data_IF_804257397456
#
_entry.id   IF_804257397456
#
_cell.length_a   1.000
_cell.length_b   1.000
_cell.length_c   1.000
_cell.angle_alpha   90.00
_cell.angle_beta   90.00
_cell.angle_gamma   90.00
#
_symmetry.space_group_name_H-M   'P 1'
#
loop_
_entity.id
_entity.type
_entity.pdbx_description
1 polymer ?
#
# COMPACT_ATOMS: atom_id res chain seq x y z
N UNK A 1 -3.51 -20.14 -4.68
CA UNK A 1 -3.91 -18.59 -4.73
C UNK A 1 -5.21 -18.40 -5.25
N UNK A 2 -6.57 -18.19 -4.86
CA UNK A 2 -7.59 -17.92 -6.05
C UNK A 2 -7.61 -17.14 -7.26
N UNK A 3 -6.63 -15.72 -7.51
CA UNK A 3 -6.73 -15.17 -8.50
C UNK A 3 -5.81 -15.96 -9.48
N UNK A 4 -4.71 -16.71 -9.13
CA UNK A 4 -3.28 -17.33 -9.89
C UNK A 4 -4.44 -18.73 -10.19
N UNK A 5 -5.43 -19.01 -9.60
CA UNK A 5 -6.24 -20.37 -10.27
C UNK A 5 -7.00 -20.18 -11.14
N UNK A 6 -7.45 -18.57 -11.56
CA UNK A 6 -8.13 -17.83 -12.34
C UNK A 6 -7.45 -18.21 -13.46
N UNK A 7 -6.18 -17.20 -13.44
CA UNK A 7 -5.67 -16.96 -14.11
C UNK A 7 -4.83 -18.20 -15.01
N UNK A 8 -4.69 -19.29 -14.56
CA UNK A 8 -4.10 -20.39 -14.80
C UNK A 8 -5.60 -21.76 -15.20
N UNK A 9 -6.23 -21.38 -15.24
CA UNK A 9 -8.10 -21.55 -15.87
C UNK A 9 -8.14 -23.02 -14.86
N UNK A 10 -7.67 -23.15 -13.75
CA UNK A 10 -7.53 -24.23 -12.84
C UNK A 10 -9.16 -24.46 -12.20
N UNK A 11 -9.79 -25.37 -12.90
CA UNK A 11 -11.42 -26.03 -12.76
C UNK A 11 -12.29 -24.83 -13.24
N UNK A 12 -11.47 -24.10 -14.21
CA UNK A 12 -12.36 -22.74 -14.69
C UNK A 12 -12.37 -21.57 -13.97
N UNK A 13 -11.69 -20.43 -15.25
CA UNK A 13 -11.91 -19.24 -14.94
C UNK A 13 -12.97 -18.22 -14.93
N UNK A 14 -13.01 -18.07 -14.40
CA UNK A 14 -14.90 -16.82 -14.39
C UNK A 14 -14.89 -15.99 -16.08
N UNK A 15 -15.90 -15.83 -16.56
CA UNK A 15 -16.07 -15.58 -17.73
C UNK A 15 -15.96 -14.22 -17.51
N UNK A 16 -15.94 -13.40 -16.99
CA UNK A 16 -15.61 -12.02 -17.10
C UNK A 16 -14.30 -11.94 -16.62
N UNK A 17 -13.69 -12.40 -15.78
CA UNK A 17 -11.93 -12.14 -15.54
C UNK A 17 -11.57 -12.95 -16.99
N UNK A 18 -11.94 -14.25 -17.15
CA UNK A 18 -11.20 -14.56 -18.73
C UNK A 18 -11.13 -13.52 -20.00
N UNK A 19 -12.56 -12.01 -19.84
CA UNK A 19 -12.39 -11.48 -20.71
C UNK A 19 -12.11 -10.14 -20.91
N UNK A 20 -12.01 -9.92 -19.55
CA UNK A 20 -11.69 -8.38 -18.80
C UNK A 20 -10.42 -7.89 -18.57
N UNK A 21 -9.26 -9.31 -17.40
CA UNK A 21 -8.97 -9.06 -17.05
C UNK A 21 -7.29 -9.48 -17.50
N UNK A 22 -6.37 -8.88 -17.35
CA UNK A 22 -5.17 -9.01 -18.03
C UNK A 22 -4.24 -9.15 -16.34
N UNK A 23 -4.00 -10.15 -16.61
CA UNK A 23 -3.39 -11.00 -14.90
C UNK A 23 -2.00 -10.45 -14.74
N UNK A 24 -0.98 -9.88 -16.17
CA UNK A 24 -0.12 -9.39 -15.97
C UNK A 24 0.33 -8.19 -15.84
N UNK A 25 -0.96 -7.70 -15.54
CA UNK A 25 -1.20 -6.26 -14.84
C UNK A 25 -2.13 -5.72 -13.92
N UNK A 26 -2.29 -6.62 -12.72
CA UNK A 26 -2.67 -6.62 -11.38
C UNK A 26 -2.19 -5.19 -10.79
N UNK A 27 -2.97 -4.72 -9.61
CA UNK A 27 -2.41 -3.54 -8.89
C UNK A 27 -3.21 -4.26 -7.17
N UNK A 28 -2.64 -4.11 -6.35
CA UNK A 28 -3.17 -3.77 -4.98
C UNK A 28 -3.60 -2.69 -4.49
N UNK A 29 -4.72 -2.53 -3.90
CA UNK A 29 -5.33 -0.71 -3.49
C UNK A 29 -5.26 -0.81 -2.47
N UNK A 30 -5.62 0.24 -1.54
CA UNK A 30 -6.53 -0.02 -0.01
C UNK A 30 -6.53 1.29 0.37
N UNK A 31 -7.42 1.75 1.14
CA UNK A 31 -7.37 3.22 1.87
C UNK A 31 -6.95 2.44 3.59
N UNK A 32 -6.42 3.57 4.34
CA UNK A 32 -6.60 3.16 5.62
C UNK A 32 -5.80 2.10 6.09
N UNK A 33 -6.84 1.07 7.29
CA UNK A 33 -6.11 0.07 7.23
C UNK A 33 -5.75 -0.77 5.87
N UNK A 34 -6.37 -0.93 4.76
CA UNK A 34 -6.65 -1.49 3.66
C UNK A 34 -5.50 -1.08 3.19
N UNK A 35 -4.54 -0.23 3.57
CA UNK A 35 -3.04 0.47 3.26
C UNK A 35 -2.17 -0.44 3.81
N UNK A 36 -2.71 -0.34 4.58
CA UNK A 36 -1.72 -1.44 5.65
C UNK A 36 -1.78 -2.90 5.06
N UNK A 37 -2.92 -3.38 4.47
CA UNK A 37 -3.16 -5.03 4.52
C UNK A 37 -2.26 -4.79 2.66
N UNK A 38 -2.27 -3.93 2.25
CA UNK A 38 -1.76 -4.08 0.72
C UNK A 38 0.03 -3.93 1.02
N UNK A 39 0.85 -3.03 1.82
CA UNK A 39 2.05 -3.61 2.10
C UNK A 39 2.38 -4.58 2.18
N UNK A 40 1.44 -5.05 3.73
CA UNK A 40 1.59 -6.76 3.89
C UNK A 40 1.25 -7.71 3.01
N UNK A 41 0.73 -7.43 2.49
CA UNK A 41 0.12 -8.36 1.59
C UNK A 41 1.45 -8.66 0.18
N UNK A 42 1.84 -7.45 -0.04
CA UNK A 42 3.00 -7.34 -1.18
C UNK A 42 4.28 -8.02 -0.34
N UNK A 43 4.47 -7.60 0.36
CA UNK A 43 5.33 -8.32 1.73
C UNK A 43 5.30 -10.29 1.06
N UNK A 44 4.34 -10.61 1.54
CA UNK A 44 4.15 -11.75 1.57
C UNK A 44 3.95 -12.04 0.10
N UNK A 45 3.18 -11.56 -0.72
CA UNK A 45 3.69 -11.94 -2.56
C UNK A 45 4.95 -12.20 -2.86
N UNK A 46 6.21 -11.54 -2.37
CA UNK A 46 7.51 -11.66 -2.72
C UNK A 46 7.96 -13.08 -2.57
N UNK A 47 7.22 -13.97 -1.77
CA UNK A 47 7.88 -14.91 -0.82
C UNK A 47 7.21 -16.33 -1.37
N UNK A 48 5.97 -15.62 -2.60
CA UNK A 48 5.04 -16.96 -3.06
C UNK A 48 5.32 -16.96 -4.81
N UNK A 49 5.06 -18.14 -5.55
CA UNK A 49 4.77 -17.80 -6.89
C UNK A 49 2.98 -17.71 -6.92
N UNK A 50 3.04 -16.36 -7.35
CA UNK A 50 2.00 -15.72 -7.76
C UNK A 50 1.87 -15.71 -9.37
N UNK A 51 2.62 -16.44 -10.51
CA UNK A 51 2.76 -16.45 -11.88
C UNK A 51 1.67 -17.34 -12.12
N UNK A 52 1.05 -16.29 -13.35
CA UNK A 52 1.07 -15.85 -13.93
C UNK A 52 0.52 -13.98 -13.48
N UNK A 53 0.16 -14.18 -12.27
CA UNK A 53 -0.34 -12.99 -11.96
C UNK A 53 0.80 -12.13 -11.58
N UNK A 54 0.88 -10.99 -12.01
CA UNK A 54 2.25 -9.97 -11.84
C UNK A 54 1.21 -8.68 -11.30
N UNK A 55 2.19 -8.30 -9.75
CA UNK A 55 1.32 -7.56 -9.01
C UNK A 55 2.47 -6.49 -9.56
N UNK A 56 1.99 -5.21 -10.33
CA UNK A 56 2.86 -4.24 -11.02
C UNK A 56 2.51 -2.96 -10.35
N UNK A 57 1.68 -2.58 -9.47
CA UNK A 57 1.75 -1.58 -8.76
C UNK A 57 0.88 -1.62 -7.06
N UNK A 58 1.25 -0.81 -6.44
CA UNK A 58 1.11 -0.74 -5.12
C UNK A 58 0.23 0.49 -4.41
N UNK A 59 -1.22 0.35 -4.19
CA UNK A 59 -1.45 1.95 -4.30
C UNK A 59 -2.18 1.91 -2.36
N UNK A 60 -1.56 3.06 -1.74
CA UNK A 60 -1.88 2.88 -0.33
C UNK A 60 -2.09 4.47 -0.12
N UNK A 61 -3.69 4.36 -0.05
CA UNK A 61 -4.01 5.62 0.69
C UNK A 61 -4.31 5.86 1.95
N UNK A 62 -3.36 7.28 2.60
CA UNK A 62 -3.15 7.10 4.08
C UNK A 62 -3.39 6.08 4.73
N UNK A 63 -2.14 5.00 4.49
CA UNK A 63 -1.84 3.62 4.91
C UNK A 63 -2.10 3.78 6.43
N UNK A 64 -2.46 2.99 6.91
CA UNK A 64 -2.97 3.06 8.98
C UNK A 64 -1.39 2.22 9.01
N UNK A 65 -0.38 3.51 9.64
CA UNK A 65 0.56 2.63 10.68
C UNK A 65 0.93 3.69 11.81
N UNK A 66 1.31 2.85 13.00
CA UNK A 66 1.63 3.92 14.40
C UNK A 66 2.58 3.17 14.47
N UNK A 67 2.97 3.55 16.49
CA UNK A 67 4.40 3.26 16.69
C UNK A 67 3.53 3.62 18.20
N UNK A 68 4.91 3.14 19.23
CA UNK A 68 4.90 2.92 21.01
C UNK A 68 5.14 4.55 21.14
N UNK A 69 5.92 5.22 20.70
CA UNK A 69 6.65 6.61 20.34
C UNK A 69 4.96 7.59 19.26
N UNK A 70 4.54 8.31 20.13
CA UNK A 70 3.74 9.62 18.97
C UNK A 70 4.98 10.33 18.45
N UNK A 71 4.33 10.16 17.15
CA UNK A 71 4.80 11.08 16.21
C UNK A 71 3.70 13.17 16.59
N UNK A 72 4.67 13.91 15.97
CA UNK A 72 3.92 15.02 15.87
C UNK A 72 2.59 15.49 15.72
N UNK A 73 2.49 14.62 14.83
CA UNK A 73 1.19 14.82 13.99
C UNK A 73 0.16 14.19 15.10
N UNK A 74 0.47 13.11 15.87
CA UNK A 74 -0.58 12.02 16.52
C UNK A 74 -0.95 12.76 17.43
N UNK A 75 0.30 13.68 18.10
CA UNK A 75 -0.09 15.10 19.69
C UNK A 75 -0.83 15.78 18.79
N UNK A 76 -0.18 16.64 17.78
CA UNK A 76 -1.08 17.51 17.25
C UNK A 76 -3.04 17.42 17.46
N UNK A 77 -3.25 16.00 16.77
CA UNK A 77 -4.18 15.66 16.64
C UNK A 77 -4.74 15.06 17.36
N UNK A 78 -4.59 15.01 19.00
CA UNK A 78 -5.16 14.18 19.68
C UNK A 78 -6.41 13.60 19.77
N UNK A 79 -7.31 15.10 19.73
CA UNK A 79 -8.81 14.87 19.70
C UNK A 79 -9.58 14.58 18.33
N UNK A 80 -8.66 14.30 17.58
CA UNK A 80 -9.24 14.57 16.06
C UNK A 80 -10.85 13.42 16.10
N UNK A 81 -11.59 13.88 14.93
CA UNK A 81 -13.17 13.64 14.94
C UNK A 81 -13.26 12.78 14.45
N UNK A 82 -12.23 11.90 13.60
CA UNK A 82 -12.29 10.31 12.92
C UNK A 82 -11.02 9.63 13.23
N UNK A 83 -10.04 9.99 13.71
CA UNK A 83 -9.37 8.89 14.34
C UNK A 83 -8.40 9.39 15.57
N UNK A 84 -9.47 9.53 16.42
CA UNK A 84 -8.82 10.15 17.90
C UNK A 84 -7.81 9.08 18.36
N UNK A 85 -6.73 9.68 19.53
CA UNK A 85 -5.92 8.85 19.64
C UNK A 85 -6.47 7.51 20.68
N UNK A 86 -6.96 7.84 21.42
CA UNK A 86 -7.46 6.42 22.06
C UNK A 86 -8.42 5.21 21.37
N UNK A 87 -9.22 5.84 20.07
CA UNK A 87 -9.48 4.77 19.52
C UNK A 87 -8.64 4.20 18.59
N UNK A 88 -7.39 5.12 18.34
CA UNK A 88 -6.25 4.55 17.64
C UNK A 88 -5.61 3.25 18.47
N UNK A 89 -5.54 3.49 19.71
CA UNK A 89 -4.78 2.42 20.47
C UNK A 89 -5.64 1.37 20.80
N UNK A 90 -7.02 1.63 20.79
CA UNK A 90 -8.30 0.79 20.94
C UNK A 90 -7.44 -0.29 19.98
N UNK A 91 -7.98 0.50 18.60
CA UNK A 91 -8.04 -0.34 17.40
C UNK A 91 -7.00 -1.15 16.79
N UNK A 92 -5.47 -0.90 17.54
CA UNK A 92 -4.35 -1.52 17.66
C UNK A 92 -4.31 -2.70 18.44
N UNK A 93 -4.96 -2.54 19.83
CA UNK A 93 -4.94 -3.72 20.95
C UNK A 93 -5.60 -4.89 20.70
N UNK A 94 -6.82 -4.67 19.33
CA UNK A 94 -7.51 -5.45 19.09
C UNK A 94 -7.15 -6.16 17.77
N UNK A 95 -6.37 -5.38 16.90
CA UNK A 95 -5.78 -6.20 16.05
C UNK A 95 -4.25 -6.85 16.07
N UNK A 96 -3.41 -6.72 16.73
CA UNK A 96 -2.09 -7.23 17.20
C UNK A 96 -2.17 -7.96 17.64
N UNK A 97 -1.27 -8.88 17.50
CA UNK A 97 -1.55 -10.34 18.57
C UNK A 97 -1.41 -10.62 19.95
N UNK A 98 -1.70 -11.28 20.84
CA UNK A 98 -2.02 -10.84 22.49
C UNK A 98 -0.47 -10.82 23.00
N UNK A 99 -0.36 -9.46 23.73
CA UNK A 99 0.59 -9.19 24.01
C UNK A 99 2.14 -8.63 23.62
N UNK A 100 1.36 -8.34 22.29
CA UNK A 100 2.40 -7.67 21.36
C UNK A 100 1.86 -5.39 21.57
N UNK A 101 2.98 -4.91 21.78
CA UNK A 101 2.42 -3.29 21.46
C UNK A 101 2.85 -2.97 20.36
N UNK A 102 2.36 -1.61 19.97
CA UNK A 102 2.48 -0.50 19.11
C UNK A 102 3.65 -0.83 17.79
N UNK A 103 4.95 -1.54 18.81
CA UNK A 103 6.22 -1.22 17.63
C UNK A 103 5.93 -2.77 17.06
N UNK A 104 5.15 -3.70 17.12
CA UNK A 104 4.93 -4.43 16.08
C UNK A 104 4.73 -4.32 14.69
N UNK A 105 6.03 -5.52 13.92
CA UNK A 105 5.81 -5.29 12.33
C UNK A 105 4.37 -5.01 11.60
N UNK A 106 3.31 -5.45 12.38
CA UNK A 106 2.27 -5.15 11.64
C UNK A 106 1.71 -3.67 11.90
N UNK A 107 2.22 -2.77 12.59
CA UNK A 107 1.77 -1.35 13.16
C UNK A 107 3.00 -0.43 12.97
N UNK A 108 3.95 -0.92 12.99
CA UNK A 108 5.30 -0.24 12.97
C UNK A 108 6.43 -1.21 12.12
N UNK A 109 6.33 -1.14 10.66
CA UNK A 109 7.25 -1.64 10.03
C UNK A 109 8.45 -1.07 9.89
N UNK A 110 9.10 0.23 10.59
CA UNK A 110 9.73 1.36 10.56
C UNK A 110 10.65 0.54 11.73
N UNK A 111 10.52 0.15 12.18
CA UNK A 111 10.86 -1.05 13.90
C UNK A 111 10.95 -2.38 13.24
N UNK A 112 11.07 -2.64 12.38
CA UNK A 112 11.16 -3.98 12.09
C UNK A 112 12.93 -4.45 12.07
N UNK A 113 12.96 -5.98 11.85
CA UNK A 113 14.43 -6.08 12.21
C UNK A 113 14.97 -5.49 10.33
N UNK A 114 16.17 -6.29 10.06
CA UNK A 114 17.12 -6.50 9.13
C UNK A 114 16.56 -6.83 7.66
N UNK A 115 15.81 -7.84 7.95
CA UNK A 115 15.10 -8.92 7.09
C UNK A 115 14.18 -7.85 6.65
N UNK A 116 13.52 -7.53 7.27
CA UNK A 116 11.75 -7.06 6.47
C UNK A 116 12.21 -5.74 5.65
N UNK A 117 13.09 -5.52 6.52
CA UNK A 117 13.73 -4.26 5.68
C UNK A 117 14.31 -4.27 4.77
N UNK A 118 15.02 -4.95 4.44
CA UNK A 118 15.14 -5.46 3.09
C UNK A 118 14.54 -5.93 2.26
N UNK A 119 13.54 -6.91 2.78
CA UNK A 119 12.53 -7.22 2.26
C UNK A 119 11.34 -5.68 1.05
N UNK A 120 11.59 -5.12 2.31
CA UNK A 120 11.12 -3.96 1.70
C UNK A 120 11.10 -3.36 0.41
N UNK A 121 12.34 -3.39 -0.11
CA UNK A 121 13.42 -3.11 -1.23
C UNK A 121 13.41 -3.67 -2.02
N UNK A 122 12.04 -4.81 -2.12
CA UNK A 122 11.71 -5.66 -3.31
C UNK A 122 10.17 -5.32 -3.64
N UNK A 123 10.00 -4.60 -2.84
CA UNK A 123 8.27 -3.72 -3.36
C UNK A 123 8.49 -3.64 -5.05
N UNK A 124 7.56 -3.52 -5.53
CA UNK A 124 7.05 -2.87 -6.41
C UNK A 124 6.67 -1.67 -6.60
N UNK A 125 6.63 -0.53 -7.27
CA UNK A 125 5.71 0.89 -7.50
C UNK A 125 4.91 1.01 -6.97
N UNK A 126 5.01 1.94 -5.79
CA UNK A 126 4.57 2.57 -4.80
C UNK A 126 3.18 4.09 -5.11
N UNK A 127 2.18 4.21 -5.23
CA UNK A 127 1.75 5.38 -4.70
C UNK A 127 0.85 5.53 -3.19
N UNK A 128 1.60 6.33 -2.78
CA UNK A 128 1.31 6.52 -1.53
C UNK A 128 0.56 7.92 -1.29
N UNK A 129 -0.60 8.32 -0.87
CA UNK A 129 -1.19 9.24 -0.72
C UNK A 129 -1.42 9.71 0.93
N UNK A 130 -1.23 11.19 1.12
CA UNK A 130 -1.96 11.84 2.15
C UNK A 130 -2.54 12.53 2.80
N UNK A 131 -2.97 13.43 3.66
CA UNK A 131 -3.43 14.59 3.97
C UNK A 131 -2.49 15.38 5.39
N UNK A 132 -2.57 16.73 5.36
CA UNK A 132 -1.77 17.34 6.69
C UNK A 132 -2.75 16.90 7.94
N UNK A 133 -3.97 17.17 7.72
CA UNK A 133 -4.55 16.66 8.88
C UNK A 133 -5.06 15.82 9.18
N UNK A 134 -4.77 14.40 8.52
CA UNK A 134 -4.55 13.33 9.39
C UNK A 134 -3.30 12.87 10.41
N UNK A 135 -3.87 12.56 11.37
CA UNK A 135 -3.26 12.32 13.05
C UNK A 135 -2.07 10.78 12.21
N UNK A 136 -2.30 10.41 11.12
CA UNK A 136 -1.08 9.25 10.95
C UNK A 136 -0.12 9.62 9.67
N UNK A 137 -0.49 10.98 9.66
CA UNK A 137 0.26 11.76 8.37
C UNK A 137 1.75 11.51 8.25
N UNK A 138 2.46 11.68 9.84
CA UNK A 138 4.20 11.47 10.07
C UNK A 138 4.34 10.13 10.06
N UNK A 139 3.45 9.28 10.03
CA UNK A 139 3.98 7.66 9.74
C UNK A 139 3.57 7.33 8.19
N UNK A 140 3.31 8.12 7.62
CA UNK A 140 2.97 7.54 6.01
C UNK A 140 3.95 8.31 5.41
N UNK A 141 4.42 9.61 5.72
CA UNK A 141 5.77 10.07 5.47
C UNK A 141 7.04 9.74 5.95
N UNK A 142 6.59 8.57 7.06
CA UNK A 142 8.09 7.89 7.29
C UNK A 142 8.02 6.58 6.53
N UNK A 143 7.02 6.03 6.24
CA UNK A 143 7.09 5.02 5.23
C UNK A 143 7.44 5.59 3.89
N UNK A 144 6.85 5.86 3.01
CA UNK A 144 7.79 6.72 2.05
C UNK A 144 9.17 7.26 2.25
N UNK A 145 9.90 7.38 3.05
CA UNK A 145 11.02 7.70 3.32
C UNK A 145 11.86 6.50 3.17
N UNK A 146 11.47 5.60 4.23
CA UNK A 146 11.87 4.42 4.18
C UNK A 146 12.38 2.97 2.95
N UNK A 147 11.05 3.41 2.00
CA UNK A 147 10.80 2.81 0.65
C UNK A 147 11.64 3.83 -0.46
N UNK A 148 11.83 4.59 -0.80
CA UNK A 148 12.77 5.33 -1.03
C UNK A 148 14.09 5.20 -1.16
N UNK A 149 14.91 5.07 0.27
CA UNK A 149 16.05 5.00 0.84
C UNK A 149 16.55 3.28 0.17
N UNK A 150 15.72 2.80 0.06
CA UNK A 150 15.48 1.15 -0.03
C UNK A 150 15.77 1.02 -1.82
N UNK A 151 15.48 2.02 -2.54
CA UNK A 151 15.31 2.14 -3.77
C UNK A 151 13.83 1.80 -4.41
N UNK A 152 12.73 1.69 -3.90
CA UNK A 152 11.36 1.55 -4.37
C UNK A 152 10.69 2.84 -4.62
N UNK A 153 10.60 2.77 -6.33
CA UNK A 153 9.87 3.62 -7.14
C UNK A 153 8.82 4.17 -6.24
N UNK A 154 8.55 5.19 -5.58
CA UNK A 154 7.48 6.01 -4.78
C UNK A 154 7.05 6.99 -5.42
N UNK A 155 5.13 7.27 -5.74
CA UNK A 155 4.92 8.45 -6.68
C UNK A 155 4.23 9.13 -4.93
N UNK A 156 4.86 9.95 -4.20
CA UNK A 156 3.86 10.33 -2.92
C UNK A 156 3.31 11.53 -3.06
N UNK A 157 2.38 11.65 -2.54
CA UNK A 157 1.28 12.68 -3.00
C UNK A 157 0.58 12.69 -1.40
N UNK A 158 1.26 14.43 -0.66
CA UNK A 158 0.74 14.47 0.55
C UNK A 158 0.19 15.96 0.20
N UNK A 159 -1.14 16.31 0.00
CA UNK A 159 -1.81 17.51 0.10
C UNK A 159 -1.57 17.94 1.71
N UNK A 160 -1.23 19.45 1.58
CA UNK A 160 -1.89 20.33 2.92
C UNK A 160 -3.21 20.52 3.14
N UNK A 161 -3.25 20.33 4.44
CA UNK A 161 -4.59 20.23 5.27
C UNK A 161 -5.55 18.84 4.78
N UNK A 162 -7.05 18.82 4.50
CA UNK A 162 -7.49 17.80 4.70
C UNK A 162 -7.76 16.63 6.42
N UNK A 163 -8.43 15.82 6.03
CA UNK A 163 -8.03 14.80 7.47
C UNK A 163 -8.07 13.60 6.73
N UNK A 164 -8.42 12.77 7.79
CA UNK A 164 -8.14 10.84 7.38
C UNK A 164 -9.37 10.50 6.67
N UNK A 165 -10.01 9.91 5.80
CA UNK A 165 -10.52 9.29 4.67
C UNK A 165 -11.48 10.56 4.36
N UNK A 166 -11.01 11.68 4.10
CA UNK A 166 -11.67 12.99 3.34
C UNK A 166 -12.44 12.69 2.38
N UNK A 167 -11.42 11.67 1.44
CA UNK A 167 -12.09 11.42 0.44
C UNK A 167 -13.99 10.25 0.29
N UNK A 168 -14.03 10.05 1.32
CA UNK A 168 -15.34 9.41 1.64
C UNK A 168 -16.31 10.50 1.87
N UNK A 169 -16.03 11.72 1.82
CA UNK A 169 -16.80 13.28 2.51
C UNK A 169 -17.00 14.63 1.56
N UNK A 170 -15.79 13.92 1.01
CA UNK A 170 -15.44 15.39 -0.06
C UNK A 170 -15.46 14.76 -1.18
N UNK A 171 -16.50 14.79 -2.43
CA UNK A 171 -16.39 14.40 -3.57
C UNK A 171 -15.23 15.32 -4.35
N UNK A 172 -14.73 16.79 -4.41
CA UNK A 172 -13.16 17.10 -5.11
C UNK A 172 -12.21 16.01 -4.59
N UNK A 173 -12.38 15.76 -3.45
CA UNK A 173 -11.09 15.11 -2.40
C UNK A 173 -10.97 13.63 -3.82
N UNK A 174 -12.10 12.76 -3.44
CA UNK A 174 -12.90 11.73 -4.11
C UNK A 174 -11.69 11.71 -5.88
N UNK A 175 -12.60 13.05 -6.55
CA UNK A 175 -11.99 12.80 -7.99
C UNK A 175 -10.62 12.98 -7.61
N UNK A 176 -9.85 13.63 -6.90
CA UNK A 176 -8.37 14.27 -7.10
C UNK A 176 -7.66 13.00 -6.84
N UNK A 177 -8.16 11.94 -5.58
CA UNK A 177 -7.57 11.18 -5.47
C UNK A 177 -7.68 9.59 -6.72
N UNK A 178 -8.92 10.11 -7.54
CA UNK A 178 -9.49 8.46 -8.50
C UNK A 178 -8.60 9.01 -9.85
N UNK A 179 -7.90 10.56 -9.82
CA UNK A 179 -7.06 11.24 -11.11
C UNK A 179 -5.40 10.77 -10.59
N UNK A 180 -5.36 10.84 -9.03
CA UNK A 180 -3.99 10.20 -9.06
C UNK A 180 -3.70 8.71 -8.98
N UNK A 181 -4.77 7.74 -8.76
CA UNK A 181 -4.68 6.53 -9.22
C UNK A 181 -4.70 6.26 -10.35
N UNK A 182 -5.26 6.90 -11.43
CA UNK A 182 -5.53 6.86 -12.89
C UNK A 182 -4.28 6.65 -13.50
N UNK A 183 -3.59 8.21 -12.86
CA UNK A 183 -1.96 8.52 -13.63
C UNK A 183 -1.13 7.50 -13.03
N UNK A 184 -1.08 6.93 -11.81
CA UNK A 184 -0.04 5.71 -11.37
C UNK A 184 -0.63 4.49 -12.14
N UNK A 185 -1.59 4.30 -12.98
CA UNK A 185 -1.97 2.57 -13.37
C UNK A 185 -1.23 2.84 -14.49
N UNK A 186 -2.14 4.44 -15.53
CA UNK A 186 -1.20 4.32 -16.79
C UNK A 186 0.21 4.49 -16.67
N UNK A 187 0.58 5.14 -15.97
CA UNK A 187 2.12 4.59 -16.03
C UNK A 187 2.84 3.73 -15.73
N UNK A 188 2.42 3.16 -14.52
CA UNK A 188 2.76 1.18 -14.67
C UNK A 188 2.56 0.44 -15.68
N UNK A 189 1.39 1.19 -16.26
CA UNK A 189 1.13 0.13 -17.55
C UNK A 189 2.09 0.30 -18.25
N UNK A 190 2.86 1.86 -18.56
CA UNK A 190 3.69 1.93 -19.86
C UNK A 190 4.73 1.48 -19.61
N UNK A 191 5.63 1.50 -17.95
CA UNK A 191 6.66 0.84 -18.08
C UNK A 191 6.69 -0.78 -18.27
N UNK A 192 6.07 -1.51 -17.88
CA UNK A 192 6.05 -2.70 -18.25
C UNK A 192 6.21 -3.10 -19.86
N UNK A 193 5.11 -2.22 -20.35
CA UNK A 193 5.10 -2.27 -21.53
C UNK A 193 6.71 -2.25 -22.94
N UNK A 194 7.93 -1.31 -22.08
CA UNK A 194 8.78 -0.99 -22.40
C UNK A 194 10.13 -1.79 -21.95
N UNK A 195 9.57 -2.64 -21.25
CA UNK A 195 10.90 -3.91 -21.02
C UNK A 195 11.46 -4.51 -22.17
N UNK A 196 12.63 -3.96 -22.84
CA UNK A 196 13.02 -4.80 -24.28
C UNK A 196 12.46 -5.96 -23.83
N UNK A 197 12.48 -6.75 -25.45
CA UNK A 197 12.42 -8.38 -25.25
C UNK A 197 13.36 -8.81 -24.87
N UNK A 198 13.95 -9.61 -24.08
CA UNK A 198 14.82 -10.12 -23.51
C UNK A 198 15.85 -10.59 -25.19
N UNK A 199 16.79 -10.55 -25.52
CA UNK A 199 17.67 -10.68 -26.70
C UNK A 199 17.75 -12.32 -26.60
N UNK A 200 16.66 -13.03 -27.22
CA UNK A 200 16.74 -14.51 -27.41
C UNK A 200 18.22 -14.90 -27.77
N UNK A 201 19.11 -15.31 -26.65
CA UNK A 201 20.00 -15.56 -26.77
C UNK A 201 20.38 -16.95 -27.51
N UNK A 202 20.30 -17.00 -28.80
CA UNK A 202 20.73 -18.50 -29.06
C UNK A 202 22.13 -18.79 -28.98
N UNK A 203 22.00 -20.26 -28.46
CA UNK A 203 23.03 -20.88 -28.80
C UNK A 203 22.26 -22.52 -28.99
#
# INVERSE_FOLDING_TARGET
MWVRDQAMDVNGCDPWLKEYVDFSKCFLIGSSAGGNMVFHAALRALDIDTSPVKIIGLIMNQPYFSGVERTESEKRFVNDRILPLPANDLMWSLALPKGADRDHEFCNPMTADGFLKEKMGRLTRCLVTGHGGDPLIDKQRELVKVLEARGVDVVAEFAEGGCHGIEIFDPLKAEALLKSIKEFVDTCCRCVNYEPAAAKSTL
#
